data_IF_378117857784
#
_entry.id   IF_378117857784
#
_cell.length_a   1.000
_cell.length_b   1.000
_cell.length_c   1.000
_cell.angle_alpha   90.00
_cell.angle_beta   90.00
_cell.angle_gamma   90.00
#
_symmetry.space_group_name_H-M   'P 1'
#
loop_
_entity.id
_entity.type
_entity.pdbx_description
1 polymer ?
#
# COMPACT_ATOMS: atom_id res chain seq x y z
N UNK A 1 -8.85 14.43 -16.26
CA UNK A 1 -8.25 14.80 -15.19
C UNK A 1 -7.61 16.15 -15.06
N UNK A 2 -8.46 17.31 -15.95
CA UNK A 2 -8.35 18.69 -15.37
C UNK A 2 -9.58 18.99 -15.00
N UNK A 3 -11.01 18.58 -14.47
CA UNK A 3 -12.06 19.27 -13.67
C UNK A 3 -11.10 19.21 -12.11
N UNK A 4 -12.39 20.18 -11.65
CA UNK A 4 -12.00 19.92 -10.16
C UNK A 4 -12.89 19.33 -9.40
N UNK A 5 -12.89 18.26 -8.76
CA UNK A 5 -13.73 17.59 -8.25
C UNK A 5 -13.77 17.38 -6.68
N UNK A 6 -13.26 18.55 -5.83
CA UNK A 6 -13.66 18.97 -4.29
C UNK A 6 -15.27 19.26 -4.70
N UNK A 7 -15.55 18.02 -3.62
CA UNK A 7 -16.96 17.86 -2.58
C UNK A 7 -17.73 16.98 -3.49
N UNK A 8 -17.35 16.16 -4.81
CA UNK A 8 -17.78 15.15 -6.03
C UNK A 8 -17.73 14.18 -5.18
N UNK A 9 -18.01 12.95 -5.00
CA UNK A 9 -18.11 11.70 -4.51
C UNK A 9 -18.20 11.11 -2.86
N UNK A 10 -17.65 10.10 -2.61
CA UNK A 10 -17.36 10.10 -0.93
C UNK A 10 -15.67 9.83 -1.13
N UNK A 11 -15.54 11.06 -0.02
CA UNK A 11 -14.34 10.45 0.89
C UNK A 11 -13.87 9.39 1.54
N UNK A 12 -13.47 8.51 0.74
CA UNK A 12 -13.35 7.03 1.54
C UNK A 12 -12.23 7.06 2.88
N UNK A 13 -11.24 7.97 1.96
CA UNK A 13 -9.99 8.28 2.84
C UNK A 13 -10.19 8.76 3.83
N UNK A 14 -10.31 10.58 3.85
CA UNK A 14 -10.65 10.98 5.03
C UNK A 14 -12.03 10.28 6.13
N UNK A 15 -13.07 9.29 5.71
CA UNK A 15 -14.04 8.58 6.25
C UNK A 15 -13.17 7.38 7.18
N UNK A 16 -12.28 6.96 6.74
CA UNK A 16 -10.97 5.97 7.49
C UNK A 16 -10.54 6.64 8.32
N UNK A 17 -9.87 7.84 8.30
CA UNK A 17 -9.03 8.40 9.18
C UNK A 17 -10.00 8.97 10.36
N UNK A 18 -11.16 9.36 9.82
CA UNK A 18 -12.09 9.79 11.29
C UNK A 18 -12.38 8.95 12.17
N UNK A 19 -12.91 7.90 11.62
CA UNK A 19 -13.24 6.42 12.23
C UNK A 19 -11.94 5.94 12.82
N UNK A 20 -10.97 5.77 12.29
CA UNK A 20 -9.82 5.42 13.03
C UNK A 20 -8.98 6.42 14.56
N UNK A 21 -9.89 7.47 13.97
CA UNK A 21 -9.50 8.98 15.42
C UNK A 21 -10.54 8.63 16.71
N UNK A 22 -11.90 8.35 16.18
CA UNK A 22 -13.20 8.60 16.67
C UNK A 22 -13.75 7.67 16.80
N UNK A 23 -13.93 6.08 16.47
CA UNK A 23 -14.19 5.06 16.45
C UNK A 23 -13.31 3.87 16.23
N UNK A 24 -11.91 4.04 17.06
CA UNK A 24 -10.93 3.22 16.25
C UNK A 24 -11.42 1.46 16.39
N UNK A 25 -12.80 0.91 17.41
CA UNK A 25 -13.10 -0.47 17.53
C UNK A 25 -14.10 -0.90 16.45
N UNK A 26 -14.40 0.12 15.12
CA UNK A 26 -15.74 0.39 14.40
C UNK A 26 -14.22 -1.20 13.00
N UNK A 27 -15.37 -2.22 13.01
CA UNK A 27 -15.01 -3.11 12.33
C UNK A 27 -15.40 -3.05 10.73
N UNK A 28 -15.63 -1.63 10.57
CA UNK A 28 -15.99 -1.34 9.04
C UNK A 28 -15.02 0.12 8.53
N UNK A 29 -14.05 0.22 8.92
CA UNK A 29 -13.16 0.99 8.40
C UNK A 29 -12.35 0.22 7.17
N UNK A 30 -13.09 0.67 5.69
CA UNK A 30 -12.39 0.01 4.43
C UNK A 30 -12.53 1.28 3.28
N UNK A 31 -11.65 1.08 2.69
CA UNK A 31 -11.54 2.00 1.42
C UNK A 31 -11.36 0.76 0.30
N UNK A 32 -12.31 1.31 -0.67
CA UNK A 32 -12.43 0.18 -2.05
C UNK A 32 -12.08 1.22 -3.31
N UNK A 33 -11.07 0.52 -3.74
CA UNK A 33 -10.77 1.16 -5.63
C UNK A 33 -11.90 0.70 -6.49
N UNK A 34 -12.30 -0.83 -6.37
CA UNK A 34 -13.33 -1.38 -7.07
C UNK A 34 -14.95 -0.73 -7.32
N UNK A 35 -15.37 0.18 -8.14
CA UNK A 35 -16.10 0.61 -8.76
C UNK A 35 -16.99 -0.12 -9.86
N UNK A 36 -17.96 -1.00 -9.80
CA UNK A 36 -18.71 -1.13 -10.99
C UNK A 36 -18.74 -0.41 -12.10
N UNK A 37 -19.68 0.69 -11.55
CA UNK A 37 -19.97 1.58 -12.48
C UNK A 37 -18.96 2.17 -13.42
N UNK A 38 -17.39 2.67 -13.09
CA UNK A 38 -16.96 2.90 -13.59
C UNK A 38 -15.83 2.36 -14.13
N UNK A 39 -15.81 0.65 -14.29
CA UNK A 39 -14.69 -0.36 -14.89
C UNK A 39 -14.32 -0.32 -16.48
N UNK A 40 -15.18 0.48 -17.49
CA UNK A 40 -15.24 0.82 -18.47
C UNK A 40 -14.46 1.93 -18.49
N UNK A 41 -14.18 3.19 -17.86
CA UNK A 41 -13.97 4.32 -17.92
C UNK A 41 -12.00 4.12 -17.88
N UNK A 42 -11.71 3.05 -16.71
CA UNK A 42 -10.42 2.73 -16.25
C UNK A 42 -9.27 2.20 -17.33
N UNK A 43 -8.07 3.15 -17.69
CA UNK A 43 -7.00 2.30 -18.29
C UNK A 43 -7.03 0.70 -18.30
N UNK A 44 -6.94 0.67 -16.78
CA UNK A 44 -7.04 -0.86 -16.47
C UNK A 44 -7.93 -1.25 -14.98
N UNK A 45 -8.56 -1.85 -14.74
CA UNK A 45 -8.99 -2.13 -13.71
C UNK A 45 -8.05 -2.45 -12.40
N UNK A 46 -8.72 -1.69 -11.18
CA UNK A 46 -7.81 -2.11 -10.07
C UNK A 46 -7.17 -3.45 -9.68
N UNK A 47 -6.07 -3.65 -9.21
CA UNK A 47 -5.27 -4.91 -9.29
C UNK A 47 -5.29 -5.04 -7.32
N UNK A 48 -5.73 -3.97 -6.66
CA UNK A 48 -5.36 -3.87 -4.90
C UNK A 48 -6.94 -3.18 -4.88
N UNK A 49 -7.57 -4.30 -4.46
CA UNK A 49 -9.10 -3.93 -4.63
C UNK A 49 -9.70 -3.02 -3.38
N UNK A 50 -9.30 -3.88 -2.38
CA UNK A 50 -9.75 -3.02 -1.70
C UNK A 50 -8.70 -2.78 -0.10
N UNK A 51 -8.99 -2.29 0.75
CA UNK A 51 -8.06 -2.26 2.37
C UNK A 51 -8.52 -2.00 3.59
N UNK A 52 -8.81 -3.19 4.45
CA UNK A 52 -9.47 -3.08 5.77
C UNK A 52 -8.63 -2.35 6.74
N UNK A 53 -8.91 -1.94 7.53
CA UNK A 53 -7.55 -0.61 8.41
C UNK A 53 -8.77 -1.55 9.55
N UNK A 54 -7.46 -1.66 10.86
CA UNK A 54 -7.63 -2.19 12.15
C UNK A 54 -6.85 -1.66 13.24
N UNK A 55 -7.53 -1.23 14.15
CA UNK A 55 -7.00 -0.61 15.77
C UNK A 55 -6.61 -1.72 16.19
N UNK A 56 -5.68 -1.55 17.42
CA UNK A 56 -5.75 -2.80 18.72
C UNK A 56 -4.03 -1.88 19.40
N UNK A 57 -4.31 -1.91 20.33
CA UNK A 57 -3.27 -1.74 21.67
C UNK A 57 -2.57 -0.25 21.00
N UNK A 58 -2.95 0.48 20.53
CA UNK A 58 -2.40 2.06 20.33
C UNK A 58 -1.53 1.93 18.73
N UNK A 59 -2.21 0.54 18.12
CA UNK A 59 -1.15 -0.06 16.79
C UNK A 59 -2.43 0.16 15.95
N UNK A 60 -1.89 0.74 14.70
CA UNK A 60 -3.05 0.08 13.10
C UNK A 60 -2.29 -0.58 12.61
N UNK A 61 -3.39 -1.35 12.28
CA UNK A 61 -2.88 -2.45 11.09
C UNK A 61 -3.42 -2.54 9.86
N UNK A 62 -3.40 -3.26 8.83
CA UNK A 62 -4.46 -3.14 7.85
C UNK A 62 -4.34 -4.55 6.76
N UNK A 63 -5.22 -5.06 6.02
CA UNK A 63 -4.89 -6.28 5.20
C UNK A 63 -5.82 -5.31 3.88
N UNK A 64 -4.73 -5.48 3.02
CA UNK A 64 -5.24 -5.65 1.56
C UNK A 64 -5.38 -6.73 0.55
N UNK A 65 -6.42 -6.94 -0.41
CA UNK A 65 -6.95 -7.48 -0.81
C UNK A 65 -6.54 -7.35 -2.61
N UNK A 66 -5.81 -7.90 -2.89
CA UNK A 66 -5.15 -8.11 -4.37
C UNK A 66 -5.55 -9.24 -5.57
N UNK A 67 -6.81 -8.75 -6.41
CA UNK A 67 -7.04 -9.54 -7.21
C UNK A 67 -6.22 -10.23 -8.43
N UNK A 68 -5.17 -9.48 -8.42
CA UNK A 68 -4.03 -10.04 -9.14
C UNK A 68 -2.68 -9.49 -9.15
N UNK A 69 -2.22 -10.07 -8.54
CA UNK A 69 -0.24 -10.30 -8.57
C UNK A 69 0.87 -10.53 -9.36
N UNK A 70 1.23 -9.61 -10.02
CA UNK A 70 2.65 -9.87 -10.54
C UNK A 70 3.27 -10.09 -9.37
N UNK A 71 4.03 -11.28 -9.36
CA UNK A 71 5.06 -11.48 -8.26
C UNK A 71 6.49 -11.30 -8.54
N UNK A 72 6.65 -10.76 -9.81
CA UNK A 72 7.83 -10.58 -10.37
C UNK A 72 8.11 -9.24 -10.26
N UNK A 73 7.67 -7.95 -10.34
CA UNK A 73 7.18 -6.20 -10.57
C UNK A 73 6.20 -6.25 -9.86
N UNK A 74 4.79 -6.16 -9.87
CA UNK A 74 3.63 -5.70 -8.70
C UNK A 74 3.97 -5.46 -7.25
N UNK A 75 4.14 -6.94 -7.16
CA UNK A 75 3.82 -7.18 -5.65
C UNK A 75 5.29 -6.89 -4.97
N UNK A 76 6.03 -6.74 -4.96
CA UNK A 76 7.45 -5.43 -3.88
C UNK A 76 6.65 -4.37 -4.14
N UNK A 77 6.38 -3.83 -5.06
CA UNK A 77 5.87 -2.48 -4.85
C UNK A 77 4.30 -1.97 -4.01
N UNK A 78 3.81 -3.61 -3.92
CA UNK A 78 2.58 -2.83 -3.65
C UNK A 78 3.19 -3.00 -2.01
N UNK A 79 3.75 -4.05 -1.51
CA UNK A 79 4.22 -4.23 0.05
C UNK A 79 4.21 -3.06 0.29
N UNK A 80 5.43 -1.85 -0.38
CA UNK A 80 6.62 -1.12 0.36
C UNK A 80 5.30 -0.19 -0.20
N UNK A 81 4.30 0.05 -1.10
CA UNK A 81 3.44 1.22 -1.08
C UNK A 81 2.21 1.25 -0.04
N UNK A 82 1.58 -0.20 0.63
CA UNK A 82 0.91 -0.01 1.55
C UNK A 82 1.27 -0.28 2.95
N UNK A 83 2.47 -0.35 2.79
CA UNK A 83 3.73 -0.72 3.86
C UNK A 83 3.63 1.27 4.97
N UNK A 84 3.79 1.60 3.37
CA UNK A 84 3.86 2.97 3.92
C UNK A 84 2.82 3.99 3.88
N UNK A 85 1.19 3.39 3.44
CA UNK A 85 -0.06 4.09 3.92
C UNK A 85 -0.22 3.87 5.26
N UNK A 86 0.15 2.67 5.65
CA UNK A 86 -0.76 2.10 7.19
C UNK A 86 0.76 3.23 7.83
N UNK A 87 1.63 3.61 7.99
CA UNK A 87 2.66 4.05 8.56
C UNK A 87 2.51 5.72 8.57
N UNK A 88 1.71 6.22 7.28
CA UNK A 88 1.29 7.76 7.77
C UNK A 88 -0.02 8.17 7.93
N UNK A 89 -0.53 6.71 7.83
CA UNK A 89 -2.20 7.08 8.38
C UNK A 89 -2.14 6.61 9.82
N UNK A 90 -1.21 5.48 10.27
CA UNK A 90 -1.52 5.95 12.00
C UNK A 90 0.09 7.37 12.54
N UNK A 91 0.81 7.97 11.70
CA UNK A 91 0.94 9.27 12.20
C UNK A 91 -0.38 9.92 12.38
N UNK A 92 -0.50 10.00 11.58
CA UNK A 92 -1.46 11.04 11.31
C UNK A 92 -2.80 11.17 12.70
N UNK A 93 -3.08 9.76 12.75
CA UNK A 93 -4.13 9.34 13.93
C UNK A 93 -3.47 9.39 15.28
N UNK A 94 -2.22 9.81 15.22
CA UNK A 94 -1.60 9.54 16.71
C UNK A 94 -1.23 7.93 17.18
N UNK A 95 -0.95 7.01 16.08
CA UNK A 95 -1.05 5.48 16.55
C UNK A 95 0.07 4.80 15.99
N UNK A 96 0.96 4.31 16.70
CA UNK A 96 1.77 3.31 16.05
C UNK A 96 1.76 2.37 14.75
N UNK A 97 2.59 2.08 13.75
CA UNK A 97 1.66 1.45 12.56
C UNK A 97 1.97 -0.34 13.45
N UNK A 98 1.01 -0.81 13.13
CA UNK A 98 1.50 -2.31 13.31
C UNK A 98 1.23 -3.23 12.07
N UNK A 99 0.55 -4.27 11.96
CA UNK A 99 1.22 -5.02 10.92
C UNK A 99 0.14 -4.90 9.15
N UNK A 100 0.91 -5.17 8.32
CA UNK A 100 0.47 -4.91 6.95
C UNK A 100 0.08 -6.36 6.51
N UNK A 101 -1.35 -7.22 6.62
CA UNK A 101 -1.05 -8.13 5.81
C UNK A 101 -1.96 -8.07 4.36
N UNK A 102 -0.80 -8.67 3.60
CA UNK A 102 -1.52 -9.01 2.03
C UNK A 102 -1.86 -10.37 1.33
N UNK A 103 -3.23 -9.86 1.22
CA UNK A 103 -4.36 -11.44 0.71
C UNK A 103 -4.09 -11.09 -0.85
N UNK A 104 -3.90 -12.52 -1.60
CA UNK A 104 -3.95 -11.95 -3.07
C UNK A 104 -4.90 -13.00 -3.60
N UNK A 105 -5.50 -12.72 -4.33
CA UNK A 105 -6.18 -13.86 -5.26
C UNK A 105 -5.64 -14.43 -6.28
N UNK A 106 -5.26 -14.12 -7.87
CA UNK A 106 -4.40 -14.18 -8.30
C UNK A 106 -3.04 -14.39 -8.53
N UNK A 107 -2.40 -15.13 -7.92
CA UNK A 107 -0.89 -14.66 -7.95
C UNK A 107 0.08 -15.28 -8.75
N UNK A 108 0.79 -14.55 -10.05
CA UNK A 108 1.20 -14.88 -10.89
C UNK A 108 2.51 -14.91 -11.39
N UNK A 109 3.17 -15.46 -12.15
CA UNK A 109 4.81 -14.99 -12.65
C UNK A 109 4.55 -15.25 -13.54
N UNK A 110 5.10 -14.09 -14.66
CA UNK A 110 5.08 -14.03 -16.56
C UNK A 110 6.57 -15.12 -16.86
N UNK A 111 6.19 -15.66 -17.80
CA UNK A 111 7.23 -16.49 -18.34
C UNK A 111 8.35 -15.99 -18.35
N UNK A 112 8.71 -14.51 -18.67
CA UNK A 112 9.55 -13.87 -19.57
C UNK A 112 10.23 -13.37 -17.78
N UNK A 113 10.18 -13.81 -16.57
CA UNK A 113 10.52 -13.59 -15.30
C UNK A 113 11.33 -14.35 -14.80
N UNK A 114 11.07 -16.04 -15.23
CA UNK A 114 11.67 -17.10 -14.30
C UNK A 114 12.62 -17.08 -14.27
N UNK A 115 13.35 -16.92 -15.42
CA UNK A 115 15.24 -16.88 -15.11
C UNK A 115 15.82 -16.15 -14.14
N UNK A 116 15.13 -14.88 -14.20
CA UNK A 116 15.72 -13.39 -13.36
C UNK A 116 14.97 -13.81 -11.59
N UNK A 117 13.45 -14.19 -11.23
CA UNK A 117 13.15 -14.57 -10.35
C UNK A 117 14.05 -15.93 -9.41
N UNK A 118 14.53 -16.92 -10.31
CA UNK A 118 15.12 -18.14 -9.82
C UNK A 118 16.71 -17.30 -9.35
N UNK A 119 17.28 -16.58 -10.09
CA UNK A 119 18.45 -15.77 -9.66
C UNK A 119 18.31 -15.17 -8.49
N UNK A 120 17.07 -14.91 -8.17
CA UNK A 120 16.60 -13.99 -6.76
C UNK A 120 16.57 -14.42 -5.67
N UNK A 121 15.93 -15.92 -6.00
CA UNK A 121 15.43 -16.99 -4.82
C UNK A 121 16.85 -17.75 -4.49
N UNK A 122 17.87 -17.85 -5.42
CA UNK A 122 19.62 -17.94 -4.81
C UNK A 122 19.95 -17.13 -3.88
N UNK A 123 19.35 -15.97 -3.73
CA UNK A 123 20.26 -14.89 -2.86
C UNK A 123 19.24 -14.85 -1.16
N UNK A 124 20.37 -14.68 -0.19
CA UNK A 124 20.10 -15.52 1.11
C UNK A 124 19.37 -13.95 1.20
N UNK A 125 18.18 -13.34 2.22
CA UNK A 125 17.90 -12.37 2.54
C UNK A 125 18.68 -11.36 2.82
N UNK A 126 18.45 -10.96 3.44
CA UNK A 126 19.01 -9.15 4.39
C UNK A 126 18.41 -8.87 5.46
N UNK A 127 18.72 -7.87 6.35
CA UNK A 127 17.63 -7.62 7.71
C UNK A 127 16.73 -6.69 6.48
N UNK A 128 15.71 -6.35 6.88
CA UNK A 128 14.81 -5.26 6.40
C UNK A 128 15.53 -3.74 6.57
N UNK A 129 15.34 -2.73 5.84
CA UNK A 129 15.62 -1.49 6.21
C UNK A 129 14.44 -0.73 7.24
N UNK A 130 14.29 0.41 7.56
CA UNK A 130 13.33 0.91 8.98
C UNK A 130 13.33 2.42 7.98
N UNK A 131 12.28 2.38 7.68
CA UNK A 131 11.12 3.49 7.15
C UNK A 131 11.09 4.44 8.62
N UNK A 132 11.82 5.62 8.44
CA UNK A 132 11.91 7.34 9.18
C UNK A 132 11.04 8.11 8.84
N UNK A 133 9.62 8.92 9.14
CA UNK A 133 8.76 9.56 9.02
C UNK A 133 8.90 10.58 9.69
N UNK A 134 10.12 11.50 9.13
CA UNK A 134 9.65 12.66 9.45
C UNK A 134 8.40 13.69 10.35
N UNK A 135 8.85 15.27 10.11
CA UNK A 135 7.62 16.22 10.24
C UNK A 135 6.92 16.40 11.24
N UNK A 136 5.61 17.26 11.36
CA UNK A 136 4.74 17.32 12.32
C UNK A 136 3.26 17.13 11.84
N UNK A 137 3.51 16.55 10.32
CA UNK A 137 2.14 17.08 9.93
C UNK A 137 0.95 16.02 10.45
N UNK A 138 -0.24 17.14 10.53
CA UNK A 138 -1.42 16.67 11.57
C UNK A 138 -2.53 16.01 9.86
N UNK A 139 -2.13 16.19 8.61
CA UNK A 139 -2.74 16.16 7.63
C UNK A 139 -2.53 14.74 7.06
N UNK A 140 -2.72 13.86 6.11
CA UNK A 140 -2.35 13.15 5.49
C UNK A 140 -2.00 13.40 4.12
N UNK A 141 -2.37 14.89 3.32
CA UNK A 141 -1.99 15.41 2.48
C UNK A 141 -0.74 16.35 2.66
N UNK A 142 -0.75 16.81 3.47
CA UNK A 142 0.99 17.39 4.14
C UNK A 142 1.80 16.81 3.81
N UNK A 143 1.75 15.59 3.71
CA UNK A 143 3.34 15.02 3.11
C UNK A 143 4.07 14.99 2.23
N UNK A 144 5.36 15.16 2.56
CA UNK A 144 6.12 15.27 0.72
C UNK A 144 7.31 14.34 1.07
N UNK A 145 7.89 14.30 -0.17
CA UNK A 145 8.88 12.82 -0.52
C UNK A 145 9.95 13.12 0.30
N UNK A 146 10.37 14.83 1.46
CA UNK A 146 11.73 15.17 1.92
C UNK A 146 11.38 14.61 3.22
N UNK A 147 9.94 14.12 3.56
CA UNK A 147 9.55 13.73 4.88
C UNK A 147 10.07 12.35 5.22
N UNK A 148 10.63 11.97 4.01
CA UNK A 148 10.08 10.01 4.11
C UNK A 148 12.07 9.52 4.14
N UNK A 149 12.50 9.34 5.22
CA UNK A 149 13.80 8.82 5.00
C UNK A 149 14.33 7.10 5.11
N UNK A 150 14.76 6.28 4.29
CA UNK A 150 15.05 4.94 4.84
C UNK A 150 16.77 4.48 4.89
N UNK A 151 16.58 3.84 6.00
CA UNK A 151 17.86 3.61 6.86
C UNK A 151 18.38 2.24 7.01
N UNK A 152 19.43 2.16 6.76
CA UNK A 152 19.87 0.50 6.81
C UNK A 152 19.73 -0.47 5.22
N UNK A 153 19.13 -0.01 4.34
CA UNK A 153 18.79 -0.46 3.30
C UNK A 153 20.02 -0.41 2.19
N UNK A 154 20.40 -2.26 2.44
CA UNK A 154 21.47 -2.67 1.89
C UNK A 154 21.28 -3.90 0.76
N UNK A 155 20.10 -3.67 0.05
CA UNK A 155 19.78 -4.56 -1.06
C UNK A 155 20.93 -5.10 -1.65
N UNK A 156 20.34 -6.79 -2.17
CA UNK A 156 21.49 -6.97 -3.65
C UNK A 156 21.56 -6.65 -4.82
N UNK A 157 22.26 -6.79 -5.83
CA UNK A 157 22.00 -6.01 -7.16
C UNK A 157 21.21 -5.74 -7.64
N UNK A 158 20.22 -4.98 -8.27
CA UNK A 158 19.12 -4.93 -8.74
C UNK A 158 18.83 -5.92 -9.59
N UNK A 159 18.19 -6.90 -10.26
CA UNK A 159 17.38 -7.65 -11.29
C UNK A 159 16.46 -6.82 -12.30
N UNK A 160 16.54 -6.90 -13.39
CA UNK A 160 16.11 -6.37 -14.36
C UNK A 160 14.81 -7.35 -14.99
N UNK A 161 13.31 -6.96 -14.93
CA UNK A 161 12.41 -7.44 -15.36
C UNK A 161 11.74 -6.90 -16.21
N UNK A 162 11.25 -7.29 -17.64
CA UNK A 162 10.44 -6.72 -18.31
C UNK A 162 8.96 -6.58 -17.94
N UNK A 163 7.96 -5.34 -18.25
CA UNK A 163 6.79 -5.61 -17.88
C UNK A 163 6.06 -6.68 -18.79
N UNK A 164 4.93 -7.34 -18.61
CA UNK A 164 4.35 -7.44 -19.62
C UNK A 164 3.49 -6.62 -20.15
N UNK A 165 3.15 -6.43 -21.39
CA UNK A 165 2.53 -5.60 -22.19
C UNK A 165 1.29 -6.43 -22.78
#
# INVERSE_FOLDING_TARGET
MHDDYTGCGVDQLADCINKIKNNPNDRRIIMSAWNPADLNEMALPPCHMFVQFFVANGELSAQMYQRSADLGLGVPFNIASYSLLVRMVAKVCGLKAGEFIHVIGDAHVYLNHVDALKEQLERKPRRFPKLVIGGEQEDIDGFKMEDFKIEGYKPHKTIKMKMAV
#
